data_IF_739437659710
#
_entry.id   IF_739437659710
#
_cell.length_a   1.000
_cell.length_b   1.000
_cell.length_c   1.000
_cell.angle_alpha   90.00
_cell.angle_beta   90.00
_cell.angle_gamma   90.00
#
_symmetry.space_group_name_H-M   'P 1'
#
loop_
_entity.id
_entity.type
_entity.pdbx_description
1 polymer ?
#
# COMPACT_ATOMS: atom_id res chain seq x y z
N UNK A 1 -13.75 -1.90 15.30
CA UNK A 1 -12.76 -2.07 14.82
C UNK A 1 -12.10 -2.59 13.45
N UNK A 2 -12.09 -2.10 13.01
CA UNK A 2 -11.49 -3.23 11.47
C UNK A 2 -10.05 -3.06 11.17
N UNK A 3 -9.01 -4.04 11.04
CA UNK A 3 -7.89 -4.40 10.59
C UNK A 3 -7.84 -4.75 9.10
N UNK A 4 -7.11 -3.71 8.48
CA UNK A 4 -6.26 -4.18 6.77
C UNK A 4 -5.24 -4.54 6.91
N UNK A 5 -4.35 -5.45 6.63
CA UNK A 5 -3.08 -6.14 6.75
C UNK A 5 -2.51 -5.68 5.68
N UNK A 6 -1.08 -5.63 5.75
CA UNK A 6 -0.29 -5.21 4.64
C UNK A 6 -0.10 -6.42 2.99
N UNK A 7 -1.24 -7.17 3.07
CA UNK A 7 -1.43 -8.35 1.89
C UNK A 7 -2.33 -7.52 1.10
N UNK A 8 -3.08 -6.28 1.17
CA UNK A 8 -4.04 -6.19 0.33
C UNK A 8 -3.33 -4.60 -0.11
N UNK A 9 -2.14 -4.54 -1.02
CA UNK A 9 -1.89 -3.62 -1.36
C UNK A 9 -2.15 -3.33 -2.90
N UNK A 10 -2.22 -2.13 -3.41
CA UNK A 10 -2.52 -1.86 -5.06
C UNK A 10 -1.58 -1.02 -4.92
N UNK A 11 -1.15 -0.88 -6.17
CA UNK A 11 0.47 0.39 -6.44
C UNK A 11 -0.64 1.34 -8.17
N UNK A 12 -1.20 1.36 -8.10
CA UNK A 12 -2.44 2.13 -9.07
C UNK A 12 -3.67 2.57 -8.79
N UNK A 13 -3.85 4.03 -8.11
CA UNK A 13 -5.68 3.65 -8.12
C UNK A 13 -6.20 3.86 -9.50
N UNK A 14 -7.41 3.18 -9.15
CA UNK A 14 -8.45 2.71 -10.50
C UNK A 14 -9.44 2.34 -9.99
N UNK A 15 -10.53 2.85 -10.71
CA UNK A 15 -12.17 2.34 -10.61
C UNK A 15 -12.33 0.91 -10.31
N UNK A 16 -11.47 0.29 -11.08
CA UNK A 16 -11.25 -1.42 -11.22
C UNK A 16 -10.67 -2.21 -9.83
N UNK A 17 -10.02 -1.68 -9.28
CA UNK A 17 -9.68 -2.31 -7.50
C UNK A 17 -10.86 -2.42 -6.91
N UNK A 18 -10.55 -4.05 -6.61
CA UNK A 18 -11.43 -4.41 -6.07
C UNK A 18 -11.54 -3.95 -4.69
N UNK A 19 -12.89 -3.74 -3.74
CA UNK A 19 -12.67 -3.63 -2.12
C UNK A 19 -11.87 -4.25 -1.41
N UNK A 20 -11.14 -3.49 -0.71
CA UNK A 20 -10.38 -4.52 0.67
C UNK A 20 -10.89 -5.06 1.70
N UNK A 21 -12.38 -3.73 1.89
CA UNK A 21 -12.88 -4.24 2.80
C UNK A 21 -14.11 -3.03 2.99
N UNK A 22 -15.10 -3.13 4.01
CA UNK A 22 -16.53 -2.92 3.65
C UNK A 22 -16.19 -2.57 5.35
N UNK A 23 -16.75 -0.61 5.75
CA UNK A 23 -16.96 -0.80 6.91
C UNK A 23 -18.61 0.26 7.16
N UNK A 24 -18.92 0.66 8.16
CA UNK A 24 -20.19 1.44 7.68
C UNK A 24 -19.65 2.78 9.25
N UNK A 25 -20.83 3.75 8.79
CA UNK A 25 -19.88 5.25 9.68
C UNK A 25 -19.90 5.15 11.03
N UNK A 26 -18.75 5.36 11.27
CA UNK A 26 -18.46 6.04 12.47
C UNK A 26 -17.61 4.79 13.27
N UNK A 27 -17.43 3.64 12.19
CA UNK A 27 -16.51 2.54 12.58
C UNK A 27 -14.94 3.32 12.45
N UNK A 28 -14.02 2.58 13.68
CA UNK A 28 -12.54 2.55 13.31
C UNK A 28 -11.65 1.92 12.44
N UNK A 29 -11.30 2.05 11.59
CA UNK A 29 -10.27 1.62 10.78
C UNK A 29 -9.10 1.46 11.01
N UNK A 30 -7.91 0.76 11.14
CA UNK A 30 -6.36 0.46 11.71
C UNK A 30 -5.85 0.16 9.87
N UNK A 31 -5.28 0.69 9.29
CA UNK A 31 -4.38 0.23 8.26
C UNK A 31 -2.54 0.14 8.46
N UNK A 32 -2.31 -1.16 8.22
CA UNK A 32 -1.07 -1.54 8.43
C UNK A 32 0.23 -1.73 7.46
N UNK A 33 0.62 -0.22 7.10
CA UNK A 33 1.23 -0.01 5.89
C UNK A 33 2.60 -0.24 5.69
N UNK A 34 3.01 -0.48 4.36
CA UNK A 34 4.21 -0.99 3.88
C UNK A 34 4.96 0.61 3.96
N UNK A 35 6.34 0.15 3.90
CA UNK A 35 7.09 1.90 3.32
C UNK A 35 7.02 2.08 1.59
N UNK A 36 7.35 3.26 1.45
CA UNK A 36 7.21 3.71 -0.15
C UNK A 36 8.23 2.51 -1.03
N UNK A 37 8.72 1.30 -0.31
CA UNK A 37 9.68 0.53 -1.41
C UNK A 37 9.22 -0.89 -1.00
N UNK A 38 8.04 -1.17 -0.22
CA UNK A 38 7.52 -2.17 -0.44
C UNK A 38 8.17 -3.09 0.90
N UNK A 39 8.74 -2.17 2.15
CA UNK A 39 10.08 -2.54 3.11
C UNK A 39 10.92 -3.63 2.51
N UNK A 40 11.31 -3.42 0.84
CA UNK A 40 12.59 -3.40 -0.04
C UNK A 40 13.52 -3.05 0.66
N UNK A 41 14.58 -3.54 1.16
CA UNK A 41 16.05 -2.59 1.20
C UNK A 41 16.40 -2.54 0.39
N UNK A 42 16.97 -1.17 -0.35
CA UNK A 42 17.41 -1.04 -0.99
C UNK A 42 19.30 -0.80 -0.85
N UNK A 43 20.01 -0.57 -1.63
CA UNK A 43 21.28 -0.71 -1.34
C UNK A 43 21.64 0.91 -1.44
N UNK A 44 23.04 1.17 -0.49
CA UNK A 44 23.66 2.23 -0.15
C UNK A 44 23.72 2.99 -2.10
N UNK A 45 22.97 3.94 -1.89
CA UNK A 45 23.54 5.00 -3.50
C UNK A 45 22.66 4.20 -4.35
N UNK A 46 21.27 3.96 -4.28
CA UNK A 46 20.45 3.65 -5.00
C UNK A 46 19.46 4.75 -5.43
N UNK A 47 19.41 5.63 -6.65
CA UNK A 47 18.97 6.58 -7.49
C UNK A 47 17.27 6.67 -6.83
N UNK A 48 16.48 7.22 -6.45
CA UNK A 48 15.25 7.68 -6.58
C UNK A 48 14.72 8.18 -8.23
N UNK A 49 13.83 7.37 -8.84
CA UNK A 49 12.95 7.59 -9.85
C UNK A 49 14.19 6.83 -11.21
N UNK A 50 14.88 6.13 -10.86
CA UNK A 50 15.71 5.60 -11.75
C UNK A 50 15.53 4.01 -11.16
N UNK A 51 16.04 3.85 -9.80
CA UNK A 51 16.52 2.52 -9.83
C UNK A 51 15.07 1.64 -9.06
N UNK A 52 14.41 2.50 -9.13
CA UNK A 52 12.56 2.09 -8.55
C UNK A 52 12.22 0.96 -8.75
N UNK A 53 12.03 -0.17 -7.80
CA UNK A 53 11.39 -1.32 -8.35
C UNK A 53 9.77 -0.83 -8.93
N UNK A 54 9.52 -1.15 -9.58
CA UNK A 54 7.85 -1.44 -9.92
C UNK A 54 6.93 -1.19 -8.75
N UNK A 55 7.32 -1.71 -7.64
CA UNK A 55 6.12 -1.93 -6.44
C UNK A 55 6.59 -0.82 -5.81
N UNK A 56 7.25 0.22 -5.97
CA UNK A 56 7.17 1.17 -5.20
C UNK A 56 5.92 2.33 -5.24
N UNK A 57 5.60 2.60 -3.81
CA UNK A 57 4.84 3.25 -3.82
C UNK A 57 3.31 1.94 -3.08
N UNK A 58 3.45 1.14 -2.49
CA UNK A 58 1.97 0.10 -2.26
C UNK A 58 1.26 1.19 -1.59
N UNK A 59 -0.03 1.24 -1.76
CA UNK A 59 -1.08 1.89 -1.08
C UNK A 59 -2.25 0.67 -0.96
N UNK A 60 -2.95 0.97 0.01
CA UNK A 60 -3.76 0.09 0.67
C UNK A 60 -5.18 -0.22 -0.71
N UNK A 61 -5.37 -1.02 -1.24
CA UNK A 61 -6.66 -1.23 -1.79
C UNK A 61 -8.11 0.09 -1.20
N UNK A 62 -9.26 0.12 -2.66
CA UNK A 62 -10.02 0.86 -1.86
C UNK A 62 -10.95 0.13 -0.95
#
# INVERSE_FOLDING_TARGET
>A
MILIRNENVIYNLSSENKPACFCEDGDTVVFNTLDCFSNILLPKGTKLGVDNPKTSNPHFGN
#
